data_IF_533127362885
#
_entry.id   IF_533127362885
#
_cell.length_a   1.000
_cell.length_b   1.000
_cell.length_c   1.000
_cell.angle_alpha   90.00
_cell.angle_beta   90.00
_cell.angle_gamma   90.00
#
_symmetry.space_group_name_H-M   'P 1'
#
loop_
_entity.id
_entity.type
_entity.pdbx_description
1 polymer ?
#
# COMPACT_ATOMS: atom_id res chain seq x y z
N UNK A 1 13.04 13.19 7.36
CA UNK A 1 11.51 12.65 7.66
C UNK A 1 12.03 11.57 9.41
N UNK A 2 11.38 12.56 10.38
CA UNK A 2 12.28 11.93 11.41
C UNK A 2 11.28 10.44 11.73
N UNK A 3 9.77 11.25 11.56
CA UNK A 3 8.77 9.72 11.82
C UNK A 3 8.95 8.55 10.56
N UNK A 4 9.82 8.44 9.88
CA UNK A 4 10.15 7.36 9.42
C UNK A 4 11.32 6.46 9.93
N UNK A 5 12.14 7.10 10.48
CA UNK A 5 12.86 6.49 11.26
C UNK A 5 13.14 5.76 12.31
N UNK A 6 11.72 6.04 13.10
CA UNK A 6 11.10 5.57 14.23
C UNK A 6 10.46 3.69 13.67
N UNK A 7 10.01 3.81 12.78
CA UNK A 7 9.58 2.50 11.75
C UNK A 7 10.48 1.67 11.69
N UNK A 8 11.60 1.55 11.96
CA UNK A 8 13.25 0.56 11.48
C UNK A 8 12.92 -0.55 12.86
N UNK A 9 13.07 -1.50 12.06
CA UNK A 9 12.38 -2.75 12.38
C UNK A 9 10.88 -3.17 12.92
N UNK A 10 10.47 -2.53 12.75
CA UNK A 10 8.84 -2.56 13.38
C UNK A 10 7.81 -3.48 12.49
N UNK A 11 6.79 -3.87 12.65
CA UNK A 11 5.83 -4.30 12.16
C UNK A 11 4.65 -3.02 12.06
N UNK A 12 4.63 -2.69 11.03
CA UNK A 12 3.55 -1.41 10.71
C UNK A 12 1.98 -1.85 9.99
N UNK A 13 1.10 -1.68 10.52
CA UNK A 13 0.12 -1.90 9.77
C UNK A 13 -0.81 -0.93 9.40
N UNK A 14 -0.65 -1.26 7.79
CA UNK A 14 -1.26 -0.61 6.63
C UNK A 14 -2.74 -0.64 6.26
N UNK A 15 -3.76 0.90 6.75
CA UNK A 15 -4.59 1.12 6.25
C UNK A 15 -4.68 0.96 4.82
N UNK A 16 -6.30 1.21 4.01
CA UNK A 16 -6.90 1.06 2.66
C UNK A 16 -5.61 2.30 2.06
N UNK A 17 -6.57 3.54 2.67
CA UNK A 17 -5.88 4.78 1.84
C UNK A 17 -4.66 4.94 1.58
N UNK A 18 -3.05 5.02 2.15
CA UNK A 18 -2.28 5.35 1.72
C UNK A 18 -1.77 4.49 0.53
N UNK A 19 -1.94 3.14 0.47
CA UNK A 19 -2.04 2.07 -0.79
C UNK A 19 -3.21 2.76 -1.89
N UNK A 20 -4.31 3.17 -1.71
CA UNK A 20 -5.14 3.55 -2.92
C UNK A 20 -4.25 5.45 -3.12
N UNK A 21 -3.88 5.99 -2.60
CA UNK A 21 -2.82 7.48 -2.60
C UNK A 21 -1.50 6.83 -3.40
N UNK A 22 -1.01 5.91 -3.29
CA UNK A 22 0.45 5.16 -4.07
C UNK A 22 -0.07 5.14 -5.65
N UNK A 23 -1.08 3.63 -5.44
CA UNK A 23 -1.28 2.92 -6.16
C UNK A 23 -2.07 4.04 -7.94
N UNK A 24 -2.86 4.75 -7.27
CA UNK A 24 -4.04 6.17 -7.98
C UNK A 24 -3.27 7.06 -7.89
N UNK A 25 -1.80 7.71 -7.68
CA UNK A 25 -0.85 8.75 -7.47
C UNK A 25 -2.24 10.13 -6.70
N UNK A 26 -2.59 10.06 -6.07
CA UNK A 26 -3.35 10.78 -5.44
C UNK A 26 -2.48 12.16 -5.16
N UNK A 27 -2.52 13.59 -6.08
CA UNK A 27 -1.70 14.59 -5.85
C UNK A 27 -1.20 15.17 -4.34
N UNK A 28 -2.71 14.92 -3.53
CA UNK A 28 -1.83 15.28 -2.18
C UNK A 28 -1.47 14.68 -1.68
N UNK A 29 -0.87 13.49 -1.66
CA UNK A 29 -0.34 12.31 -1.02
C UNK A 29 0.70 12.02 -1.24
N UNK A 30 0.96 12.02 -2.35
CA UNK A 30 1.54 10.98 -3.68
C UNK A 30 2.94 11.50 -2.64
N UNK A 31 3.44 12.44 -2.26
CA UNK A 31 4.81 12.57 -2.37
C UNK A 31 5.63 11.69 -0.57
N UNK A 32 3.89 12.03 0.21
CA UNK A 32 4.37 11.32 0.95
C UNK A 32 4.55 10.05 1.48
N UNK A 33 3.08 9.64 0.93
CA UNK A 33 3.13 7.97 0.80
C UNK A 33 4.59 6.87 0.06
N UNK A 34 4.90 7.83 -1.34
CA UNK A 34 6.04 7.41 -2.16
C UNK A 34 7.31 7.61 -1.05
N UNK A 35 7.30 8.37 -0.08
CA UNK A 35 8.42 8.27 0.80
C UNK A 35 8.53 6.85 1.72
N UNK A 36 6.99 6.66 2.36
CA UNK A 36 6.94 5.44 3.24
C UNK A 36 6.73 4.38 2.35
N UNK A 37 6.71 3.92 1.19
CA UNK A 37 6.49 2.75 0.75
C UNK A 37 7.99 2.75 -0.06
N UNK A 38 9.28 3.76 -0.47
CA UNK A 38 10.63 3.40 -0.93
C UNK A 38 11.23 3.17 0.72
N UNK A 39 10.78 3.57 1.91
CA UNK A 39 11.58 3.01 3.09
C UNK A 39 11.41 1.68 3.30
N UNK A 40 9.85 1.26 3.35
CA UNK A 40 9.43 -0.52 2.95
C UNK A 40 9.80 -1.05 2.25
N UNK A 41 10.08 -0.71 0.72
CA UNK A 41 10.98 -1.17 -0.19
C UNK A 41 12.90 -1.55 0.22
N UNK A 42 13.60 -1.02 0.84
CA UNK A 42 14.51 -1.12 1.05
C UNK A 42 14.70 -2.02 2.53
N UNK A 43 13.19 -2.60 3.14
CA UNK A 43 13.15 -3.75 4.21
C UNK A 43 13.88 -2.80 5.13
N UNK A 44 13.54 -1.47 5.87
CA UNK A 44 13.70 -0.78 6.60
C UNK A 44 12.37 -1.08 7.78
N UNK A 45 11.46 -1.86 7.42
CA UNK A 45 10.26 -2.05 8.77
C UNK A 45 9.29 -2.70 7.34
N UNK A 46 8.12 -3.66 8.07
CA UNK A 46 7.56 -4.67 7.23
C UNK A 46 6.28 -4.22 7.55
N UNK A 47 5.12 -4.62 6.47
CA UNK A 47 4.05 -4.06 6.97
C UNK A 47 2.94 -5.31 6.76
N UNK A 48 2.11 -5.00 7.50
CA UNK A 48 0.93 -5.78 7.96
C UNK A 48 -0.22 -5.21 6.84
N UNK A 49 -1.37 -5.74 6.37
CA UNK A 49 -2.53 -5.25 6.26
C UNK A 49 -3.59 -6.22 6.39
N UNK A 50 -4.87 -6.15 6.11
CA UNK A 50 -5.96 -7.48 6.38
C UNK A 50 -6.39 -7.33 5.10
N UNK A 51 -7.25 -9.02 5.19
CA UNK A 51 -8.25 -9.17 3.46
C UNK A 51 -9.15 -8.27 3.83
N UNK A 52 -9.61 -7.37 4.93
CA UNK A 52 -10.74 -6.40 4.36
C UNK A 52 -9.62 -5.30 3.31
N UNK A 53 -8.77 -4.89 3.86
CA UNK A 53 -7.81 -3.89 2.66
C UNK A 53 -8.17 -4.59 1.01
N UNK A 54 -7.56 -5.53 1.10
CA UNK A 54 -7.96 -6.35 -0.57
C UNK A 54 -9.48 -6.25 -0.97
N UNK A 55 -10.57 -6.42 -0.21
CA UNK A 55 -12.03 -6.16 -0.42
C UNK A 55 -11.88 -4.82 -0.81
N UNK A 56 -11.90 -3.89 0.38
CA UNK A 56 -12.05 -2.34 -0.13
C UNK A 56 -11.41 -1.72 -1.76
N UNK A 57 -10.36 -2.18 -1.66
CA UNK A 57 -9.58 -1.56 -2.76
C UNK A 57 -10.08 -2.63 -4.02
N UNK A 58 -10.66 -3.36 -4.05
CA UNK A 58 -11.12 -4.30 -5.36
C UNK A 58 -12.82 -3.63 -5.80
N UNK A 59 -13.62 -3.38 -4.61
CA UNK A 59 -14.89 -2.73 -4.65
C UNK A 59 -15.02 -2.02 -5.86
N UNK A 60 -14.09 -0.80 -6.33
CA UNK A 60 -14.31 0.15 -6.75
C UNK A 60 -13.93 0.02 -8.22
N UNK A 61 -13.13 -0.84 -8.18
CA UNK A 61 -12.18 -0.97 -10.01
C UNK A 61 -13.04 -2.02 -10.66
N UNK A 62 -13.14 -3.28 -9.78
CA UNK A 62 -14.74 -4.22 -10.12
C UNK A 62 -15.82 -3.83 -11.27
N UNK A 63 -16.61 -2.95 -10.13
CA UNK A 63 -17.78 -2.16 -10.35
C UNK A 63 -17.55 -0.84 -11.62
N UNK A 64 -16.21 -0.71 -11.87
CA UNK A 64 -16.39 0.26 -13.14
C UNK A 64 -15.62 -0.64 -14.48
N UNK A 65 -15.70 -2.20 -14.28
CA UNK A 65 -14.72 -2.96 -15.08
C UNK A 65 -13.63 -2.65 -15.38
N UNK A 66 -12.71 -2.15 -14.63
CA UNK A 66 -11.25 -1.68 -14.95
C UNK A 66 -10.76 -3.00 -14.05
N UNK A 67 -10.80 -4.13 -14.83
CA UNK A 67 -10.20 -5.53 -14.20
C UNK A 67 -8.10 -4.85 -13.82
N UNK A 68 -7.52 -4.23 -15.08
CA UNK A 68 -6.23 -3.90 -15.05
C UNK A 68 -5.93 -3.33 -13.66
N UNK A 69 -6.59 -1.99 -12.79
CA UNK A 69 -6.30 -1.69 -11.80
C UNK A 69 -6.83 -2.99 -10.14
N UNK A 70 -7.79 -3.38 -10.97
CA UNK A 70 -8.25 -4.81 -9.66
C UNK A 70 -6.75 -5.65 -10.10
N UNK A 71 -6.34 -6.07 -10.86
CA UNK A 71 -5.12 -6.97 -10.72
C UNK A 71 -4.20 -6.49 -9.80
N UNK A 72 -3.25 -5.39 -10.59
CA UNK A 72 -2.68 -4.34 -10.04
C UNK A 72 -2.24 -4.13 -8.33
N UNK A 73 -3.72 -4.15 -7.67
CA UNK A 73 -4.32 -4.45 -6.66
C UNK A 73 -4.05 -5.53 -5.83
N UNK A 74 -4.03 -6.70 -6.35
CA UNK A 74 -3.81 -7.93 -6.67
C UNK A 74 -2.38 -8.56 -5.98
N UNK A 75 -1.80 -8.46 -7.37
CA UNK A 75 -0.53 -8.40 -7.65
C UNK A 75 0.42 -7.73 -5.98
N UNK A 76 -0.09 -6.12 -5.60
CA UNK A 76 0.54 -6.12 -4.67
C UNK A 76 0.44 -6.68 -3.41
N UNK A 77 -1.00 -6.47 -3.00
CA UNK A 77 -1.67 -7.25 -1.77
C UNK A 77 -0.72 -8.88 -1.37
N UNK A 78 -1.25 -9.82 -2.56
CA UNK A 78 -0.89 -11.28 -2.58
C UNK A 78 0.66 -11.42 -2.91
N UNK A 79 1.16 -10.72 -3.85
CA UNK A 79 2.66 -11.34 -3.99
C UNK A 79 3.88 -10.62 -3.50
N UNK A 80 3.36 -9.63 -3.10
CA UNK A 80 4.69 -8.44 -2.51
C UNK A 80 5.60 -9.35 -1.14
N UNK A 81 6.98 -9.30 -1.16
CA UNK A 81 8.15 -9.12 -0.42
C UNK A 81 7.62 -8.62 0.79
N UNK A 82 8.01 -9.02 2.00
CA UNK A 82 7.81 -8.03 3.35
C UNK A 82 6.53 -7.52 3.74
N UNK A 83 5.43 -7.86 2.69
CA UNK A 83 4.01 -7.44 3.18
C UNK A 83 3.23 -8.66 3.55
N UNK A 84 2.63 -8.49 4.64
CA UNK A 84 1.85 -9.81 4.97
C UNK A 84 0.22 -9.41 5.32
#
# INVERSE_FOLDING_TARGET
MEWIAQLQGQVVGLDTAPLIYFMEQNPNYIEIVRLFFRSFDRGDFRIVTSTVTLVEVLVHPLRQGNTILAQEYREILLNQENLT
#
